data_IF_615087712688
#
_entry.id   IF_615087712688
#
_cell.length_a   1.000
_cell.length_b   1.000
_cell.length_c   1.000
_cell.angle_alpha   90.00
_cell.angle_beta   90.00
_cell.angle_gamma   90.00
#
_symmetry.space_group_name_H-M   'P 1'
#
loop_
_entity.id
_entity.type
_entity.pdbx_description
1 polymer ?
#
# COMPACT_ATOMS: atom_id res chain seq x y z
N UNK A 1 -2.68 5.39 -15.41
CA UNK A 1 -2.36 4.14 -15.36
C UNK A 1 -3.09 4.14 -13.47
N UNK A 2 -3.41 5.24 -12.73
CA UNK A 2 -4.12 5.45 -11.60
C UNK A 2 -5.47 4.98 -12.20
N UNK A 3 -6.35 5.76 -12.96
CA UNK A 3 -7.59 5.49 -13.29
C UNK A 3 -8.16 4.34 -13.73
N UNK A 4 -6.77 3.39 -14.56
CA UNK A 4 -7.56 2.36 -14.82
C UNK A 4 -7.26 1.33 -13.80
N UNK A 5 -6.15 1.58 -13.38
CA UNK A 5 -5.94 0.77 -12.04
C UNK A 5 -7.06 0.75 -10.75
N UNK A 6 -7.82 1.81 -10.60
CA UNK A 6 -8.97 2.24 -9.83
C UNK A 6 -10.08 1.54 -10.30
N UNK A 7 -10.31 1.64 -11.92
CA UNK A 7 -11.42 0.72 -12.64
C UNK A 7 -11.16 -0.44 -12.06
N UNK A 8 -9.77 -1.50 -12.43
CA UNK A 8 -9.70 -3.14 -12.10
C UNK A 8 -9.92 -3.03 -10.77
N UNK A 9 -9.56 -2.45 -9.98
CA UNK A 9 -9.80 -2.36 -8.25
C UNK A 9 -11.39 -2.58 -8.06
N UNK A 10 -12.20 -1.79 -8.56
CA UNK A 10 -13.43 -1.50 -8.42
C UNK A 10 -14.39 -2.96 -9.16
N UNK A 11 -14.02 -3.25 -10.12
CA UNK A 11 -14.43 -4.46 -10.57
C UNK A 11 -13.85 -5.97 -9.96
N UNK A 12 -12.90 -5.83 -9.54
CA UNK A 12 -12.05 -6.61 -9.24
C UNK A 12 -10.93 -6.06 -7.76
N UNK A 13 -11.28 -6.30 -6.49
CA UNK A 13 -10.17 -5.67 -5.61
C UNK A 13 -8.65 -6.28 -5.21
N UNK A 14 -8.97 -7.82 -5.55
CA UNK A 14 -8.06 -8.26 -5.45
C UNK A 14 -7.22 -8.88 -6.74
N UNK A 15 -7.41 -8.52 -7.74
CA UNK A 15 -6.95 -8.33 -9.38
C UNK A 15 -5.48 -8.22 -9.09
N UNK A 16 -4.82 -6.94 -8.66
CA UNK A 16 -3.37 -6.75 -8.23
C UNK A 16 -2.59 -7.40 -7.52
N UNK A 17 -3.42 -8.50 -6.51
CA UNK A 17 -2.81 -8.63 -5.07
C UNK A 17 -2.71 -10.20 -5.84
N UNK A 18 -3.29 -11.18 -6.59
CA UNK A 18 -3.34 -12.77 -7.29
C UNK A 18 -1.70 -12.24 -8.15
N UNK A 19 -2.30 -10.87 -9.08
CA UNK A 19 -0.95 -10.97 -9.97
C UNK A 19 0.22 -10.99 -9.45
N UNK A 20 0.28 -10.25 -8.33
CA UNK A 20 1.76 -9.82 -7.51
C UNK A 20 2.14 -11.72 -6.27
N UNK A 21 1.32 -12.01 -5.88
CA UNK A 21 1.61 -13.49 -5.39
C UNK A 21 1.69 -14.56 -5.92
N UNK A 22 1.14 -14.32 -7.24
CA UNK A 22 1.26 -15.55 -8.19
C UNK A 22 2.72 -15.27 -9.13
N UNK A 23 3.44 -14.58 -9.16
CA UNK A 23 4.90 -14.24 -9.60
C UNK A 23 5.96 -14.85 -8.76
N UNK A 24 5.56 -14.84 -6.97
CA UNK A 24 6.36 -15.55 -6.27
C UNK A 24 6.07 -16.69 -5.37
N UNK A 25 5.17 -17.76 -5.92
CA UNK A 25 4.51 -18.37 -5.25
C UNK A 25 5.59 -19.62 -5.02
N UNK A 26 6.99 -19.59 -5.39
CA UNK A 26 8.06 -20.79 -4.76
C UNK A 26 8.91 -19.91 -3.63
N UNK A 27 8.54 -18.78 -2.96
CA UNK A 27 9.73 -17.71 -2.39
C UNK A 27 8.92 -18.32 -0.96
N UNK A 28 10.41 -18.76 -0.09
CA UNK A 28 9.92 -18.49 1.45
C UNK A 28 9.27 -17.88 1.76
N UNK A 29 9.45 -16.30 1.53
CA UNK A 29 8.86 -15.12 1.86
C UNK A 29 9.19 -13.95 0.99
N UNK A 30 7.81 -13.43 0.46
CA UNK A 30 7.36 -12.28 -0.15
C UNK A 30 7.07 -11.21 0.79
N UNK A 31 7.83 -10.16 -0.37
CA UNK A 31 7.52 -8.56 0.27
C UNK A 31 7.03 -8.00 -0.73
N UNK A 32 5.45 -7.81 -0.43
CA UNK A 32 4.91 -6.22 -0.86
C UNK A 32 5.33 -5.62 -0.29
N UNK A 33 5.78 -4.41 -1.47
CA UNK A 33 6.07 -3.11 -1.08
C UNK A 33 5.54 -2.15 -0.84
N UNK A 34 4.76 -2.22 -2.11
CA UNK A 34 3.48 -1.00 -2.17
C UNK A 34 2.04 -0.74 -2.23
N UNK A 35 1.77 -1.67 -1.42
CA UNK A 35 0.21 -1.70 -0.58
C UNK A 35 -0.81 -0.28 0.00
N UNK A 36 -1.03 0.07 -1.11
CA UNK A 36 -1.73 1.50 -1.03
C UNK A 36 -3.12 1.60 -0.38
N UNK A 37 -4.19 0.53 -0.94
CA UNK A 37 -5.29 0.21 -0.27
C UNK A 37 -5.79 -0.46 0.85
N UNK A 38 -6.95 0.03 1.54
CA UNK A 38 -7.16 -1.23 2.75
C UNK A 38 -7.21 -2.57 1.97
N UNK A 39 -8.08 -3.01 0.96
CA UNK A 39 -8.52 -4.01 -0.07
C UNK A 39 -6.62 -4.53 -0.26
N UNK A 40 -6.18 -3.78 -0.47
CA UNK A 40 -4.83 -4.42 -0.79
C UNK A 40 -4.67 -6.00 0.78
N UNK A 41 -4.63 -5.05 1.52
CA UNK A 41 -4.08 -5.77 2.61
C UNK A 41 -5.54 -7.01 3.10
N UNK A 42 -6.55 -6.54 2.86
CA UNK A 42 -7.79 -7.53 3.42
C UNK A 42 -7.44 -8.65 2.35
N UNK A 43 -7.40 -8.61 0.92
CA UNK A 43 -7.36 -9.51 0.58
C UNK A 43 -5.60 -10.35 0.17
N UNK A 44 -4.83 -10.01 0.96
CA UNK A 44 -3.70 -10.15 1.26
C UNK A 44 -3.66 -11.05 2.39
N UNK A 45 -4.67 -11.03 3.39
CA UNK A 45 -4.52 -11.37 4.57
C UNK A 45 -4.56 -13.09 4.83
N UNK A 46 -3.82 -13.70 5.71
CA UNK A 46 -3.21 -14.82 5.69
C UNK A 46 -2.99 -15.32 7.41
N UNK A 47 -3.19 -16.71 7.72
CA UNK A 47 -2.50 -16.79 8.56
C UNK A 47 -0.93 -16.31 8.74
N UNK A 48 0.06 -16.05 8.02
CA UNK A 48 1.73 -15.70 8.24
C UNK A 48 1.39 -14.14 7.38
N UNK A 49 0.68 -13.50 7.38
CA UNK A 49 1.02 -12.07 6.81
C UNK A 49 0.97 -10.68 7.78
N UNK A 50 2.02 -10.07 7.83
CA UNK A 50 2.75 -8.85 8.85
C UNK A 50 2.59 -8.16 7.93
N UNK A 51 1.74 -7.01 8.06
CA UNK A 51 1.59 -5.72 8.16
C UNK A 51 2.77 -4.65 8.51
N UNK A 52 3.27 -3.97 7.88
CA UNK A 52 4.75 -2.94 8.20
C UNK A 52 4.34 -1.95 7.29
N UNK A 53 3.99 -0.55 8.44
CA UNK A 53 3.46 0.96 8.32
C UNK A 53 4.83 1.66 8.05
N UNK A 54 5.52 2.26 7.23
CA UNK A 54 6.49 3.07 7.07
C UNK A 54 6.27 4.21 7.39
N UNK A 55 6.83 5.21 8.33
CA UNK A 55 6.49 6.89 8.31
C UNK A 55 7.24 7.28 8.39
N UNK A 56 7.35 8.66 8.27
CA UNK A 56 8.65 9.46 8.31
C UNK A 56 8.04 10.93 9.40
N UNK A 57 8.98 11.96 9.65
CA UNK A 57 8.81 13.16 10.33
C UNK A 57 8.63 13.88 9.32
N UNK A 58 7.89 14.87 9.27
CA UNK A 58 7.17 16.15 7.91
C UNK A 58 8.75 16.97 7.86
N UNK A 59 9.48 16.80 8.64
CA UNK A 59 10.82 17.66 8.79
C UNK A 59 12.02 16.98 7.77
N UNK A 60 11.83 15.60 8.39
CA UNK A 60 12.76 14.71 7.10
C UNK A 60 12.27 14.49 5.83
N UNK A 61 11.20 14.84 5.10
CA UNK A 61 10.28 15.01 3.96
C UNK A 61 10.62 15.66 3.56
N UNK A 62 10.29 16.86 4.52
CA UNK A 62 10.37 18.29 3.59
C UNK A 62 12.17 18.59 3.51
N UNK A 63 13.26 18.28 3.88
CA UNK A 63 14.50 17.91 3.91
C UNK A 63 15.33 17.63 2.51
N UNK A 64 14.17 16.47 2.43
CA UNK A 64 14.45 15.61 0.84
C UNK A 64 13.22 15.94 -0.01
N UNK A 65 13.19 17.54 0.14
CA UNK A 65 12.57 17.97 -1.34
C UNK A 65 10.89 18.14 -0.96
N UNK A 66 10.23 17.08 -0.09
CA UNK A 66 9.26 17.23 -0.02
C UNK A 66 7.96 18.75 -0.11
N UNK A 67 7.16 18.56 -1.21
CA UNK A 67 5.93 19.48 -1.21
C UNK A 67 4.93 19.05 -1.06
N UNK A 68 4.09 19.56 -0.28
CA UNK A 68 2.93 19.13 -0.97
C UNK A 68 2.13 19.24 -2.35
N UNK A 69 0.88 18.56 -2.44
CA UNK A 69 0.77 19.20 -4.01
C UNK A 69 -0.87 18.47 -3.69
N UNK A 70 -1.72 19.46 -4.24
CA UNK A 70 -3.15 19.05 -4.16
C UNK A 70 -3.51 18.18 -5.14
N UNK A 71 -3.87 17.70 -5.26
CA UNK A 71 -4.65 16.16 -6.16
C UNK A 71 -3.72 15.21 -6.52
N UNK A 72 -2.30 15.05 -5.60
CA UNK A 72 -1.31 14.45 -5.25
C UNK A 72 -1.50 13.36 -4.11
N UNK A 73 -0.93 14.19 -3.00
CA UNK A 73 -1.16 14.05 -1.77
C UNK A 73 -2.07 13.94 -0.89
N UNK A 74 -2.80 14.04 -1.37
CA UNK A 74 -4.35 14.43 -0.89
C UNK A 74 -4.83 12.94 -1.50
N UNK A 75 -4.65 12.56 -2.67
CA UNK A 75 -5.21 11.64 -3.00
C UNK A 75 -4.98 10.28 -2.66
N UNK A 76 -6.30 9.31 -3.45
CA UNK A 76 -6.67 7.94 -2.82
C UNK A 76 -5.11 7.09 -3.06
N UNK A 77 -4.37 7.03 -3.59
CA UNK A 77 -2.83 6.49 -4.35
C UNK A 77 -2.06 6.93 -2.95
N UNK A 78 -2.03 8.17 -2.48
CA UNK A 78 -1.03 8.35 -1.38
C UNK A 78 -1.65 8.48 0.20
N UNK A 79 -2.92 8.38 0.27
CA UNK A 79 -3.60 8.73 1.34
C UNK A 79 -4.64 7.18 1.74
N UNK A 80 -4.58 6.05 0.92
CA UNK A 80 -5.45 5.47 1.13
C UNK A 80 -5.54 4.24 2.50
N UNK A 81 -4.22 4.61 3.15
CA UNK A 81 -4.08 3.72 4.15
C UNK A 81 -3.75 4.44 5.19
N UNK A 82 -4.31 6.02 5.58
CA UNK A 82 -4.06 7.06 6.69
C UNK A 82 -5.38 6.90 7.71
N UNK A 83 -6.34 6.19 7.36
CA UNK A 83 -7.21 5.54 8.32
C UNK A 83 -7.14 3.74 8.92
N UNK A 84 -5.85 3.26 7.85
CA UNK A 84 -5.74 1.70 8.83
C UNK A 84 -5.17 1.79 9.89
N UNK A 85 -5.42 1.65 11.24
CA UNK A 85 -5.24 1.74 12.24
C UNK A 85 -3.87 0.68 13.27
N UNK A 86 -4.53 -1.01 12.41
CA UNK A 86 -4.25 -2.71 12.52
C UNK A 86 -2.97 -2.85 12.65
N UNK A 87 -2.03 -1.83 11.84
CA UNK A 87 -0.68 -2.52 11.31
C UNK A 87 -0.28 -3.28 12.33
N UNK A 88 0.59 -4.46 12.46
CA UNK A 88 1.54 -5.37 13.42
C UNK A 88 2.65 -4.35 13.99
N UNK A 89 3.54 -3.87 12.61
CA UNK A 89 4.84 -3.32 12.46
C UNK A 89 4.47 -1.48 12.54
N UNK A 90 4.54 -0.44 12.96
CA UNK A 90 5.00 0.38 13.08
C UNK A 90 6.70 1.31 12.73
N UNK A 91 7.15 1.32 11.42
CA UNK A 91 8.51 2.17 11.60
C UNK A 91 8.24 3.44 11.25
N UNK A 92 9.26 4.42 12.12
CA UNK A 92 9.56 5.78 11.65
C UNK A 92 11.05 6.48 11.44
#
# INVERSE_FOLDING_TARGET
MIKWGEEKRNEDSAYFVRAALSSAFDSQVIIVSDCRRMSDIENMEGPKTITVRVSSLLSSRISRGFIFKTGIDDSESECGLDQYDIFDVRVQ
#
